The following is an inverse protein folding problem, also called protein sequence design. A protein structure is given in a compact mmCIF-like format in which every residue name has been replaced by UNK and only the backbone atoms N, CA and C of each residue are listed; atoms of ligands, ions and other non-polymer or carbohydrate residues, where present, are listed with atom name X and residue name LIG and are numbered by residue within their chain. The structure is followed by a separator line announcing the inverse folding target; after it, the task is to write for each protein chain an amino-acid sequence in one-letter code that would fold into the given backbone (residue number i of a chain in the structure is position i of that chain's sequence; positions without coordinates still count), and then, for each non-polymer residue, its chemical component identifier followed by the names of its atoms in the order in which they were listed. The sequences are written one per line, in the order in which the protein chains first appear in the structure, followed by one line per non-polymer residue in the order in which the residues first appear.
data_IF_174091140746
#
_entry.id   IF_174091140746
#
_cell.length_a   1.000
_cell.length_b   1.000
_cell.length_c   1.000
_cell.angle_alpha   90.00
_cell.angle_beta   90.00
_cell.angle_gamma   90.00
#
_symmetry.space_group_name_H-M   'P 1'
#
loop_
_entity.id
_entity.type
_entity.pdbx_description
1 polymer ?
#
# COMPACT_ATOMS: atom_id res chain seq x y z
N UNK A 1 -7.98 31.66 5.52
CA UNK A 1 -8.15 31.83 3.90
C UNK A 1 -9.36 30.24 4.32
N UNK A 2 -10.16 30.05 4.11
CA UNK A 2 -11.20 28.92 3.86
C UNK A 2 -10.80 28.12 2.13
N UNK A 3 -9.91 26.68 2.48
CA UNK A 3 -9.82 25.58 1.59
C UNK A 3 -10.63 25.95 0.85
N UNK A 4 -10.51 25.56 -0.38
CA UNK A 4 -11.92 25.26 -1.05
C UNK A 4 -12.25 24.16 -1.10
N UNK A 5 -13.81 23.54 -1.13
CA UNK A 5 -14.59 22.58 -0.74
C UNK A 5 -13.59 21.12 -1.81
N UNK A 6 -13.42 21.54 -2.84
CA UNK A 6 -12.73 21.00 -4.08
C UNK A 6 -11.21 20.12 -3.19
N UNK A 7 -10.92 21.07 -2.54
CA UNK A 7 -9.10 21.23 -2.09
C UNK A 7 -9.28 19.83 -1.24
N UNK A 8 -10.27 20.23 0.02
CA UNK A 8 -10.49 19.01 0.81
C UNK A 8 -11.01 17.55 0.39
N UNK A 9 -11.47 17.74 -1.01
CA UNK A 9 -11.92 15.99 -1.40
C UNK A 9 -11.06 15.83 -2.33
N UNK A 10 -10.24 16.31 -2.67
CA UNK A 10 -8.92 15.84 -3.09
C UNK A 10 -7.99 14.85 -2.46
N UNK A 11 -8.13 15.20 -1.11
CA UNK A 11 -7.19 14.47 -0.19
C UNK A 11 -8.05 13.29 0.12
N UNK A 12 -9.33 12.90 0.21
CA UNK A 12 -10.36 11.82 -0.11
C UNK A 12 -10.32 11.06 -1.26
N UNK A 13 -9.86 10.64 -2.42
CA UNK A 13 -9.93 10.31 -3.27
C UNK A 13 -11.22 8.94 -3.87
N UNK A 14 -10.88 8.34 -2.52
CA UNK A 14 -12.29 7.25 -2.95
C UNK A 14 -13.52 8.02 -2.62
N UNK A 15 -13.96 9.24 -1.83
CA UNK A 15 -14.86 9.61 -1.40
C UNK A 15 -15.29 10.82 -2.79
N UNK A 16 -14.47 11.37 -3.47
CA UNK A 16 -14.69 12.08 -4.77
C UNK A 16 -15.32 11.09 -5.63
N UNK A 17 -13.84 9.93 -5.72
CA UNK A 17 -14.44 8.60 -7.27
C UNK A 17 -16.21 8.58 -6.69
N UNK A 18 -16.45 8.17 -5.60
CA UNK A 18 -18.06 7.67 -5.29
C UNK A 18 -18.95 9.27 -5.78
N UNK A 19 -18.57 10.19 -5.39
CA UNK A 19 -19.47 11.60 -5.79
C UNK A 19 -19.49 11.48 -7.07
N UNK A 20 -18.72 11.30 -8.05
CA UNK A 20 -18.61 11.45 -9.42
C UNK A 20 -19.24 10.33 -9.90
N UNK A 21 -19.12 9.23 -9.83
CA UNK A 21 -20.20 7.82 -9.97
C UNK A 21 -21.51 8.15 -10.00
N UNK A 22 -21.81 8.92 -8.61
CA UNK A 22 -23.48 9.62 -8.67
C UNK A 22 -24.06 10.72 -8.74
N UNK A 23 -22.90 11.54 -8.87
CA UNK A 23 -23.13 12.70 -10.47
C UNK A 23 -23.49 12.18 -11.42
N UNK A 24 -22.45 11.73 -12.17
CA UNK A 24 -22.32 10.57 -14.01
C UNK A 24 -23.82 9.91 -13.50
N UNK A 25 -24.25 8.92 -12.55
CA UNK A 25 -25.33 8.28 -13.17
C UNK A 25 -26.71 9.11 -13.02
N UNK A 26 -26.73 10.12 -11.61
CA UNK A 26 -27.97 11.01 -11.79
C UNK A 26 -28.29 12.13 -13.24
N UNK A 27 -27.04 11.91 -13.76
CA UNK A 27 -27.44 12.93 -15.25
C UNK A 27 -27.71 11.63 -16.25
N UNK A 28 -27.22 10.65 -16.10
CA UNK A 28 -27.62 9.59 -17.44
C UNK A 28 -29.06 9.41 -17.14
N UNK A 29 -29.45 8.94 -16.20
CA UNK A 29 -30.75 8.73 -15.67
C UNK A 29 -31.77 9.98 -16.45
N UNK A 30 -31.45 11.04 -15.74
CA UNK A 30 -32.09 12.55 -16.31
C UNK A 30 -32.32 12.55 -17.83
N UNK A 31 -31.17 12.13 -18.51
CA UNK A 31 -30.92 12.17 -19.62
C UNK A 31 -31.92 10.87 -20.12
N UNK A 32 -31.82 10.18 -19.68
CA UNK A 32 -32.73 8.33 -19.94
C UNK A 32 -34.43 9.01 -19.84
N UNK A 33 -34.82 9.61 -18.86
CA UNK A 33 -36.11 9.92 -18.82
C UNK A 33 -36.58 11.02 -19.72
N UNK A 34 -35.46 12.03 -19.97
CA UNK A 34 -36.10 13.02 -21.62
C UNK A 34 -35.93 12.05 -22.85
N UNK A 35 -35.25 11.70 -22.82
CA UNK A 35 -35.22 10.15 -23.99
C UNK A 35 -36.37 9.66 -24.10
N UNK A 36 -37.33 9.54 -23.20
CA UNK A 36 -38.08 8.33 -22.84
C UNK A 36 -39.45 8.94 -22.93
N UNK A 37 -39.44 10.63 -22.55
CA UNK A 37 -40.67 11.05 -22.93
C UNK A 37 -40.12 12.02 -24.35
N UNK A 38 -39.70 11.62 -24.89
CA UNK A 38 -39.46 12.20 -26.44
C UNK A 38 -39.46 10.82 -27.59
N UNK A 39 -40.07 9.56 -26.92
CA UNK A 39 -40.65 8.42 -27.59
C UNK A 39 -39.26 7.74 -28.05
N UNK A 40 -37.93 8.19 -27.51
CA UNK A 40 -36.77 7.11 -27.83
C UNK A 40 -36.53 6.40 -26.64
N UNK A 41 -36.40 4.56 -26.99
CA UNK A 41 -36.05 3.48 -26.48
C UNK A 41 -34.57 3.91 -26.34
N UNK A 42 -33.42 3.85 -25.68
CA UNK A 42 -32.17 3.41 -25.53
C UNK A 42 -31.93 2.08 -24.61
N UNK A 43 -31.10 1.66 -25.51
CA UNK A 43 -30.46 0.06 -24.42
C UNK A 43 -30.15 0.23 -23.25
N UNK A 44 -29.70 -0.25 -22.53
CA UNK A 44 -29.36 -0.47 -21.48
C UNK A 44 -27.81 -0.57 -21.53
N UNK A 45 -27.26 -1.63 -22.27
CA UNK A 45 -25.90 -1.26 -22.55
C UNK A 45 -25.18 0.14 -22.90
N UNK A 46 -25.87 1.27 -23.84
CA UNK A 46 -25.88 2.37 -24.17
C UNK A 46 -25.48 3.27 -22.78
N UNK A 47 -26.69 3.23 -22.01
CA UNK A 47 -26.48 4.03 -20.66
C UNK A 47 -25.46 3.95 -19.70
N UNK A 48 -25.19 2.53 -20.04
CA UNK A 48 -24.23 1.77 -18.56
C UNK A 48 -22.70 1.91 -19.74
N UNK A 49 -22.44 2.27 -20.99
CA UNK A 49 -21.59 3.03 -21.39
C UNK A 49 -21.35 4.44 -20.95
N UNK A 50 -22.24 5.28 -21.01
CA UNK A 50 -22.07 6.64 -21.61
C UNK A 50 -22.25 6.93 -19.90
N UNK A 51 -22.89 6.53 -18.99
CA UNK A 51 -22.27 6.35 -17.50
C UNK A 51 -20.88 6.29 -17.19
N UNK A 52 -20.30 5.20 -17.29
CA UNK A 52 -19.34 4.85 -17.13
C UNK A 52 -18.03 6.07 -18.27
N UNK A 53 -18.62 6.32 -19.09
CA UNK A 53 -17.69 7.33 -19.92
C UNK A 53 -17.62 8.80 -19.33
N UNK A 54 -18.67 9.15 -18.76
CA UNK A 54 -19.07 10.44 -18.21
C UNK A 54 -18.19 10.70 -16.72
N UNK A 55 -18.13 9.21 -16.16
CA UNK A 55 -17.92 9.67 -14.61
C UNK A 55 -15.80 9.29 -15.01
N UNK A 56 -15.30 9.23 -15.88
CA UNK A 56 -14.22 8.52 -16.09
C UNK A 56 -13.51 10.14 -16.59
N UNK A 57 -13.87 10.52 -17.30
CA UNK A 57 -14.40 12.17 -17.88
C UNK A 57 -14.18 13.20 -16.52
N UNK A 58 -15.43 13.52 -15.83
CA UNK A 58 -15.53 13.73 -14.21
C UNK A 58 -14.50 13.81 -13.54
N UNK A 59 -14.07 12.17 -13.56
CA UNK A 59 -12.28 12.03 -12.50
C UNK A 59 -11.13 12.87 -13.06
N UNK A 60 -11.23 12.78 -14.25
CA UNK A 60 -10.15 13.06 -15.40
C UNK A 60 -10.09 14.81 -14.80
N UNK A 61 -11.50 15.41 -15.17
CA UNK A 61 -11.48 16.68 -14.86
C UNK A 61 -11.12 17.22 -13.58
N UNK A 62 -11.60 16.22 -12.77
CA UNK A 62 -11.46 16.96 -11.05
C UNK A 62 -9.38 16.59 -10.63
N UNK A 63 -9.14 16.39 -11.82
CA UNK A 63 -7.38 16.05 -11.02
C UNK A 63 -6.87 14.71 -10.71
N UNK A 64 -7.85 13.56 -10.54
CA UNK A 64 -7.68 12.70 -10.21
C UNK A 64 -6.67 11.83 -10.80
N UNK A 65 -5.62 11.20 -9.94
CA UNK A 65 -4.86 10.22 -10.67
C UNK A 65 -5.19 9.52 -11.50
N UNK A 66 -4.62 9.04 -12.95
CA UNK A 66 -4.84 8.29 -13.98
C UNK A 66 -5.74 6.82 -13.62
N UNK A 67 -5.03 6.36 -12.78
CA UNK A 67 -5.93 5.11 -12.10
C UNK A 67 -6.97 5.01 -12.06
N UNK A 68 -7.74 6.30 -11.17
CA UNK A 68 -8.70 6.57 -10.81
C UNK A 68 -10.41 6.38 -11.82
N UNK A 69 -9.47 6.83 -13.13
CA UNK A 69 -10.33 7.04 -13.96
C UNK A 69 -10.31 6.21 -14.45
N UNK A 70 -9.51 4.98 -14.88
CA UNK A 70 -9.91 3.48 -15.12
C UNK A 70 -10.52 3.29 -14.12
N UNK A 71 -10.82 2.91 -12.76
CA UNK A 71 -11.53 2.53 -11.39
C UNK A 71 -12.94 3.12 -12.22
N UNK A 72 -13.07 4.41 -11.88
CA UNK A 72 -14.34 4.77 -12.71
C UNK A 72 -15.45 4.93 -13.99
N UNK A 73 -14.44 4.31 -15.14
CA UNK A 73 -14.37 3.87 -15.86
C UNK A 73 -15.00 2.22 -15.96
N UNK A 74 -14.71 1.76 -15.39
CA UNK A 74 -14.53 0.11 -15.28
C UNK A 74 -16.00 -0.50 -13.98
N UNK A 75 -16.00 0.50 -13.34
CA UNK A 75 -17.22 0.17 -12.06
C UNK A 75 -18.64 -0.39 -12.44
N UNK A 76 -19.32 0.86 -13.39
CA UNK A 76 -20.46 0.25 -13.60
C UNK A 76 -20.82 -0.88 -14.49
N UNK A 77 -20.10 -1.31 -15.85
CA UNK A 77 -19.77 -2.16 -16.74
C UNK A 77 -19.92 -3.83 -15.66
N UNK A 78 -18.48 -3.27 -14.66
CA UNK A 78 -18.05 -4.59 -14.11
C UNK A 78 -19.43 -5.09 -13.57
N UNK A 79 -20.00 -4.03 -13.06
CA UNK A 79 -21.22 -4.13 -11.46
C UNK A 79 -22.53 -4.74 -12.80
N UNK A 80 -22.86 -3.93 -13.91
CA UNK A 80 -23.79 -4.48 -14.36
C UNK A 80 -23.24 -6.17 -15.35
N UNK A 81 -22.25 -6.49 -15.41
CA UNK A 81 -21.41 -7.93 -16.29
C UNK A 81 -21.76 -8.69 -15.08
N UNK A 82 -21.24 -8.59 -13.66
CA UNK A 82 -21.62 -9.14 -12.81
C UNK A 82 -23.04 -9.48 -12.37
N UNK A 83 -24.25 -8.89 -12.79
CA UNK A 83 -25.23 -9.32 -12.51
C UNK A 83 -25.78 -9.90 -13.92
N UNK A 84 -25.37 -9.35 -15.16
CA UNK A 84 -25.70 -10.42 -16.42
C UNK A 84 -25.17 -12.04 -16.18
N UNK A 85 -23.83 -12.14 -15.69
CA UNK A 85 -23.39 -13.39 -15.71
C UNK A 85 -24.18 -13.85 -14.26
N UNK A 86 -25.12 -13.35 -13.45
CA UNK A 86 -25.77 -14.05 -12.66
C UNK A 86 -24.46 -14.59 -11.45
N UNK A 87 -23.23 -13.82 -11.27
CA UNK A 87 -22.06 -14.09 -10.26
C UNK A 87 -22.74 -14.21 -8.94
N UNK A 88 -22.72 -14.58 -8.53
CA UNK A 88 -23.54 -14.72 -6.75
C UNK A 88 -22.57 -13.44 -5.77
N UNK A 89 -23.91 -13.45 -4.87
CA UNK A 89 -23.34 -12.48 -3.89
C UNK A 89 -21.67 -13.20 -3.28
N UNK A 90 -22.24 -14.06 -2.84
CA UNK A 90 -21.03 -14.60 -2.56
C UNK A 90 -19.52 -14.55 -2.75
N UNK A 91 -19.23 -14.72 -4.21
CA UNK A 91 -17.91 -14.20 -4.84
C UNK A 91 -18.05 -12.90 -4.33
N UNK A 92 -18.81 -12.02 -4.57
CA UNK A 92 -18.57 -10.50 -4.83
C UNK A 92 -18.36 -10.33 -2.92
N UNK A 93 -18.76 -10.62 -2.32
CA UNK A 93 -18.37 -10.75 -0.33
C UNK A 93 -17.01 -11.43 -0.13
N UNK A 94 -16.89 -12.62 -0.74
CA UNK A 94 -15.13 -13.29 -0.72
C UNK A 94 -14.27 -12.50 -1.32
N UNK A 95 -14.53 -11.78 -2.41
CA UNK A 95 -13.73 -10.78 -2.81
C UNK A 95 -13.31 -9.48 -2.56
N UNK A 96 -13.99 -9.12 -1.67
CA UNK A 96 -14.39 -8.12 -0.94
C UNK A 96 -13.66 -8.06 0.88
N UNK A 97 -13.78 -9.68 0.92
CA UNK A 97 -13.12 -9.97 2.17
C UNK A 97 -11.41 -9.60 2.07
N UNK A 98 -10.93 -10.78 0.71
CA UNK A 98 -10.02 -10.81 0.19
C UNK A 98 -9.32 -9.91 0.18
N UNK A 99 -9.77 -8.48 -0.90
CA UNK A 99 -9.11 -7.11 -0.85
C UNK A 99 -8.85 -6.59 0.96
N UNK A 100 -9.80 -6.63 1.43
CA UNK A 100 -9.65 -6.13 3.04
C UNK A 100 -8.99 -6.88 4.03
N UNK A 101 -8.88 -7.87 3.77
CA UNK A 101 -7.72 -8.65 4.66
C UNK A 101 -5.89 -8.16 3.83
N UNK A 102 -5.71 -8.33 2.73
CA UNK A 102 -4.76 -7.53 1.82
C UNK A 102 -4.68 -6.59 2.27
N UNK A 103 -5.36 -5.79 2.32
CA UNK A 103 -5.04 -4.09 2.50
C UNK A 103 -5.56 -3.60 4.07
N UNK A 104 -5.25 -4.73 4.93
CA UNK A 104 -5.65 -4.25 6.45
C UNK A 104 -4.99 -3.40 7.39
N UNK A 105 -3.55 -2.90 7.29
CA UNK A 105 -3.11 -1.79 7.34
C UNK A 105 -3.06 -0.66 7.21
N UNK A 106 -4.11 -0.36 5.38
CA UNK A 106 -4.34 0.53 5.13
C UNK A 106 -5.37 0.83 5.58
N UNK A 107 -6.42 0.68 6.39
CA UNK A 107 -7.39 1.14 7.19
C UNK A 107 -6.81 1.67 8.43
N UNK A 108 -5.49 0.87 9.23
CA UNK A 108 -5.81 1.57 10.26
C UNK A 108 -4.40 2.44 10.38
N UNK A 109 -3.10 1.92 9.64
CA UNK A 109 -2.12 2.52 10.39
C UNK A 109 -1.91 3.36 8.54
N UNK A 110 -3.06 3.55 7.85
CA UNK A 110 -2.50 3.66 6.27
C UNK A 110 -0.83 3.53 5.85
N UNK A 111 -0.77 2.45 5.95
CA UNK A 111 0.16 1.74 5.08
C UNK A 111 -0.17 0.48 4.47
N UNK A 112 -0.14 1.06 2.97
CA UNK A 112 -0.45 -0.37 1.84
C UNK A 112 1.06 -0.70 1.82
N UNK A 113 0.35 -2.05 0.99
CA UNK A 113 1.49 -3.13 0.90
C UNK A 113 2.32 -2.72 -0.34
N UNK A 114 3.31 -2.44 0.43
CA UNK A 114 4.74 -2.15 -0.66
C UNK A 114 5.35 -3.39 -0.61
N UNK A 115 5.83 -3.66 -1.46
CA UNK A 115 6.88 -4.84 -1.90
C UNK A 115 8.07 -4.08 -2.18
N UNK A 116 9.32 -4.66 -1.86
CA UNK A 116 10.96 -4.36 -1.89
C UNK A 116 11.18 -5.16 -3.36
N UNK A 117 11.72 -4.01 -4.07
CA UNK A 117 12.40 -4.63 -5.39
C UNK A 117 13.50 -5.13 -5.32
N UNK A 118 13.98 -5.94 -6.29
CA UNK A 118 15.40 -6.89 -6.06
C UNK A 118 16.39 -6.02 -6.23
N UNK A 119 16.30 -4.92 -6.66
CA UNK A 119 17.59 -3.51 -7.05
C UNK A 119 17.52 -3.48 -5.52
N UNK A 120 16.62 -2.43 -4.51
CA UNK A 120 16.72 -2.39 -3.37
C UNK A 120 17.62 -3.35 -2.52
N UNK A 121 17.21 -4.49 -2.63
CA UNK A 121 17.74 -5.67 -1.75
C UNK A 121 18.51 -5.97 -1.94
N UNK A 122 19.67 -5.71 -3.20
CA UNK A 122 21.27 -6.06 -3.21
C UNK A 122 21.56 -4.74 -2.84
N UNK A 123 21.37 -3.23 -3.02
CA UNK A 123 21.75 -2.10 -1.98
C UNK A 123 21.85 -2.01 -0.30
N UNK A 124 20.25 -2.99 -0.28
CA UNK A 124 20.48 -3.14 1.40
C UNK A 124 21.40 -4.43 1.34
N UNK A 125 22.19 -5.12 0.81
CA UNK A 125 23.01 -6.34 1.19
C UNK A 125 24.34 -5.39 1.56
N UNK A 126 24.83 -4.70 0.28
CA UNK A 126 25.71 -3.84 0.61
C UNK A 126 25.75 -2.86 1.95
N UNK A 127 24.37 -2.21 2.93
CA UNK A 127 24.56 -1.73 4.04
C UNK A 127 24.80 -2.62 4.92
N UNK A 128 24.76 -3.89 4.57
CA UNK A 128 24.48 -4.87 5.79
C UNK A 128 26.28 -5.65 5.77
N UNK A 129 26.87 -5.48 4.77
CA UNK A 129 28.19 -6.18 4.31
C UNK A 129 29.08 -5.74 5.25
N UNK A 130 28.90 -4.81 6.09
CA UNK A 130 30.37 -4.00 7.13
C UNK A 130 29.74 -4.54 8.41
N UNK A 131 28.60 -4.98 8.93
CA UNK A 131 27.86 -5.66 10.47
C UNK A 131 28.66 -7.13 10.08
N UNK A 132 28.52 -7.19 11.46
CA UNK A 132 28.78 -8.95 12.06
C UNK A 132 27.92 -9.64 11.34
N UNK A 133 28.30 -11.00 11.05
CA UNK A 133 27.82 -12.02 10.31
C UNK A 133 26.64 -12.48 11.30
N UNK A 134 26.43 -12.28 12.58
CA UNK A 134 25.51 -12.88 13.65
C UNK A 134 25.03 -11.31 13.66
N UNK A 135 24.21 -10.41 12.89
CA UNK A 135 23.47 -9.70 12.48
C UNK A 135 22.10 -9.76 13.01
N UNK A 136 21.43 -8.91 13.75
CA UNK A 136 20.33 -8.85 14.29
C UNK A 136 19.36 -8.22 13.55
N UNK A 137 18.20 -8.40 12.86
CA UNK A 137 17.80 -7.55 11.29
C UNK A 137 16.04 -7.65 12.10
N UNK A 138 15.28 -6.32 12.23
CA UNK A 138 14.24 -6.46 12.10
C UNK A 138 13.39 -5.63 10.99
N UNK A 139 12.18 -6.42 9.82
CA UNK A 139 11.50 -5.77 9.39
C UNK A 139 10.60 -5.67 10.08
N UNK A 140 10.16 -4.15 9.73
CA UNK A 140 8.71 -3.54 10.63
C UNK A 140 7.70 -3.03 9.32
N UNK A 141 6.70 -4.19 9.58
CA UNK A 141 5.82 -4.38 8.40
C UNK A 141 6.12 -5.10 7.17
N UNK A 142 6.79 -6.43 7.60
CA UNK A 142 7.63 -7.02 6.23
C UNK A 142 6.91 -7.86 5.58
N UNK A 143 5.30 -7.22 5.06
CA UNK A 143 4.64 -8.06 4.24
C UNK A 143 4.30 -9.06 3.79
N UNK A 144 4.56 -9.89 2.72
CA UNK A 144 5.19 -11.01 2.23
C UNK A 144 6.56 -11.60 2.59
N UNK A 145 7.72 -11.03 3.14
CA UNK A 145 8.64 -11.43 4.06
C UNK A 145 9.82 -12.05 2.75
N UNK A 146 9.68 -11.15 1.76
CA UNK A 146 10.62 -11.85 0.35
C UNK A 146 12.05 -11.54 0.77
N UNK A 147 12.20 -10.01 1.60
CA UNK A 147 13.37 -9.38 1.68
C UNK A 147 13.82 -10.36 2.77
N UNK A 148 13.23 -10.49 3.57
CA UNK A 148 13.50 -11.28 5.01
C UNK A 148 14.52 -12.70 4.50
N UNK A 149 13.41 -13.29 3.84
CA UNK A 149 13.99 -14.88 3.34
C UNK A 149 14.65 -15.03 2.30
N UNK A 150 15.71 -13.54 1.56
CA UNK A 150 16.23 -13.39 0.94
C UNK A 150 17.71 -12.88 1.56
N UNK A 151 17.73 -12.13 2.58
CA UNK A 151 18.68 -11.77 3.69
C UNK A 151 19.12 -12.99 4.41
N UNK A 152 18.06 -13.59 4.94
CA UNK A 152 18.68 -14.66 5.90
C UNK A 152 19.13 -15.73 5.05
N UNK A 153 18.67 -16.38 3.73
CA UNK A 153 19.55 -17.51 3.08
C UNK A 153 20.95 -16.82 2.83
N UNK A 154 21.34 -15.08 2.58
CA UNK A 154 22.79 -14.85 2.42
C UNK A 154 23.56 -14.49 3.75
N UNK A 155 22.84 -14.43 5.02
CA UNK A 155 23.64 -13.91 6.15
C UNK A 155 23.00 -15.37 6.99
N UNK A 156 23.38 -16.76 6.89
CA UNK A 156 22.80 -17.79 7.50
C UNK A 156 23.18 -17.80 8.96
N UNK A 157 24.40 -17.29 9.51
CA UNK A 157 24.43 -17.18 10.90
C UNK A 157 23.96 -15.44 11.55
N UNK A 158 23.58 -14.82 10.89
CA UNK A 158 22.27 -13.83 11.24
C UNK A 158 21.26 -14.02 11.32
N UNK A 159 20.36 -13.43 12.43
CA UNK A 159 18.61 -13.30 12.77
C UNK A 159 17.61 -12.49 12.25
N UNK A 160 16.87 -12.70 11.11
CA UNK A 160 15.95 -11.97 10.78
C UNK A 160 15.04 -12.07 10.97
N UNK A 161 14.05 -10.80 11.69
CA UNK A 161 12.58 -11.03 12.43
C UNK A 161 11.78 -10.14 11.25
N UNK A 162 10.38 -10.74 11.06
CA UNK A 162 9.84 -9.50 10.66
C UNK A 162 8.06 -9.58 11.40
N UNK A 163 7.66 -8.07 11.17
CA UNK A 163 6.68 -7.88 12.27
C UNK A 163 5.34 -7.65 11.23
N UNK A 164 4.37 -8.03 11.24
CA UNK A 164 3.06 -7.81 10.29
C UNK A 164 2.02 -8.08 11.06
N UNK A 165 0.90 -7.47 10.62
CA UNK A 165 -0.57 -6.94 11.01
C UNK A 165 -1.39 -7.64 10.12
N UNK A 166 -1.66 -7.52 8.95
CA UNK A 166 -2.13 -7.85 7.67
C UNK A 166 -2.91 -9.82 8.20
N UNK A 167 -3.69 -10.10 8.61
CA UNK A 167 -4.31 -11.29 8.61
C UNK A 167 -3.62 -12.59 7.14
N UNK A 168 -3.93 -12.04 6.28
CA UNK A 168 -3.50 -12.65 5.29
C UNK A 168 -1.92 -12.64 4.65
N UNK A 169 -1.44 -11.56 4.71
CA UNK A 169 -0.47 -11.43 4.62
C UNK A 169 0.63 -11.81 5.40
N UNK A 170 0.79 -11.70 6.78
CA UNK A 170 1.42 -12.30 7.73
C UNK A 170 1.70 -13.91 7.22
N UNK A 171 -0.21 -14.70 6.88
CA UNK A 171 -0.36 -16.28 7.09
C UNK A 171 0.76 -16.07 5.99
N UNK A 172 0.82 -15.75 4.82
CA UNK A 172 2.02 -15.91 3.54
C UNK A 172 3.27 -15.55 3.49
N UNK A 173 3.89 -14.99 4.40
CA UNK A 173 4.76 -14.62 5.14
C UNK A 173 5.31 -15.84 6.23
N UNK A 174 4.72 -15.61 7.05
CA UNK A 174 5.00 -16.73 7.89
C UNK A 174 5.32 -18.51 7.11
N UNK A 175 4.04 -18.77 6.12
CA UNK A 175 4.33 -20.33 5.07
C UNK A 175 5.79 -19.87 4.69
N UNK A 176 6.18 -18.87 4.02
CA UNK A 176 7.19 -18.63 3.04
C UNK A 176 8.73 -18.45 4.20
N UNK A 177 8.70 -18.77 5.55
CA UNK A 177 9.59 -18.67 6.34
C UNK A 177 9.76 -20.43 6.91
N UNK A 178 8.90 -20.60 6.40
CA UNK A 178 8.88 -22.31 7.47
C UNK A 178 9.97 -22.48 6.40
N UNK A 179 10.96 -24.02 7.39
CA UNK A 179 12.14 -24.31 6.88
C UNK A 179 13.43 -23.47 6.88
N UNK A 180 13.15 -22.14 7.27
CA UNK A 180 15.02 -21.35 7.56
C UNK A 180 14.56 -21.15 8.92
N UNK A 181 15.93 -21.75 9.76
CA UNK A 181 15.83 -21.75 11.15
C UNK A 181 16.18 -19.79 11.77
N UNK A 182 16.90 -19.02 10.66
CA UNK A 182 17.17 -18.20 10.75
C UNK A 182 16.33 -16.87 10.72
N UNK A 183 15.31 -16.71 10.28
CA UNK A 183 13.79 -16.19 9.62
C UNK A 183 12.71 -16.13 10.57
N UNK A 184 11.83 -15.42 10.91
CA UNK A 184 10.94 -15.66 12.02
C UNK A 184 9.83 -14.29 11.15
N UNK A 185 8.91 -14.29 11.47
CA UNK A 185 8.03 -13.70 11.47
C UNK A 185 6.22 -13.60 12.36
N UNK A 186 6.20 -12.94 12.85
CA UNK A 186 5.32 -12.57 14.12
C UNK A 186 4.34 -11.63 13.65
N UNK A 187 2.86 -12.44 14.07
CA UNK A 187 1.80 -11.21 14.08
C UNK A 187 1.45 -10.71 15.46
N UNK A 188 2.15 -9.06 14.59
CA UNK A 188 2.64 -8.11 15.87
C UNK A 188 2.54 -6.77 15.12
N UNK A 189 2.16 -5.71 15.95
CA UNK A 189 2.07 -4.34 15.48
C UNK A 189 3.98 -4.09 15.47
N UNK A 190 4.18 -3.42 14.86
CA UNK A 190 5.48 -2.71 14.93
C UNK A 190 5.84 -1.49 15.56
N UNK A 191 4.41 -1.19 16.25
CA UNK A 191 4.74 -0.31 17.60
C UNK A 191 5.13 -1.57 19.01
N UNK A 192 4.55 -2.48 18.95
CA UNK A 192 4.53 -3.52 20.48
C UNK A 192 6.16 -4.16 19.85
N UNK A 193 6.59 -4.30 18.76
CA UNK A 193 7.93 -4.85 19.03
C UNK A 193 9.60 -4.02 19.24
N UNK A 194 9.65 -4.55 20.40
CA UNK A 194 11.14 -3.94 20.61
C UNK A 194 12.33 -4.22 19.99
N UNK A 195 12.84 -3.01 20.07
CA UNK A 195 14.19 -2.74 18.96
C UNK A 195 15.31 -2.77 19.37
N UNK A 196 15.51 -2.96 21.06
CA UNK A 196 16.66 -2.81 21.71
C UNK A 196 17.66 -3.85 21.29
N UNK A 197 17.40 -5.07 20.97
CA UNK A 197 18.11 -6.38 20.84
C UNK A 197 18.62 -6.32 18.97
N UNK A 198 18.13 -5.33 18.13
CA UNK A 198 18.20 -5.55 16.91
C UNK A 198 19.69 -4.61 16.36
N UNK A 199 20.67 -4.50 15.37
CA UNK A 199 21.02 -4.00 15.07
C UNK A 199 20.94 -3.31 13.92
N UNK A 200 19.79 -3.56 13.22
CA UNK A 200 19.30 -3.45 12.16
C UNK A 200 17.34 -3.40 12.15
N UNK A 201 17.01 -1.85 12.07
CA UNK A 201 15.53 -1.91 11.79
C UNK A 201 15.19 -1.23 10.41
N UNK A 202 14.75 -2.47 9.42
CA UNK A 202 14.01 -1.88 8.26
C UNK A 202 12.74 -1.85 8.30
N UNK A 203 12.67 -1.00 7.20
CA UNK A 203 11.13 -0.29 7.09
C UNK A 203 10.55 -0.19 5.37
N UNK A 204 9.85 -0.51 4.65
CA UNK A 204 9.02 0.41 4.08
C UNK A 204 7.78 1.03 3.66
N UNK A 205 7.38 1.17 4.61
CA UNK A 205 6.30 1.87 5.07
C UNK A 205 5.54 3.01 4.18
N UNK A 206 4.78 4.02 4.99
CA UNK A 206 4.20 5.40 4.18
C UNK A 206 4.84 6.47 4.99
N UNK A 207 4.83 7.93 4.37
CA UNK A 207 5.27 8.97 5.09
C UNK A 207 4.17 9.22 6.52
N UNK A 208 3.54 8.86 6.84
CA UNK A 208 1.98 8.96 8.22
C UNK A 208 3.06 8.49 9.24
N UNK A 209 3.63 7.26 9.63
CA UNK A 209 3.83 6.53 10.72
C UNK A 209 5.37 7.21 10.90
N UNK A 210 6.02 7.82 9.88
CA UNK A 210 7.78 7.54 10.09
C UNK A 210 8.18 8.60 11.03
N UNK A 211 7.53 9.80 11.58
CA UNK A 211 7.84 10.37 12.85
C UNK A 211 7.62 9.79 13.99
N UNK A 212 6.71 9.33 14.37
CA UNK A 212 6.23 8.11 15.43
C UNK A 212 7.40 6.98 15.35
N UNK A 213 7.57 6.57 14.45
CA UNK A 213 8.82 5.41 14.39
C UNK A 213 10.15 5.93 14.70
N UNK A 214 10.51 7.62 14.48
CA UNK A 214 12.07 7.85 14.98
C UNK A 214 11.68 8.33 16.52
N UNK A 215 10.83 8.48 16.91
CA UNK A 215 10.85 8.88 18.43
C UNK A 215 10.74 7.56 19.11
N UNK A 216 10.64 5.86 18.63
CA UNK A 216 10.34 4.53 18.99
C UNK A 216 11.79 4.25 18.81
N UNK A 217 12.87 4.88 17.35
CA UNK A 217 14.09 4.44 17.05
C UNK A 217 15.40 5.04 18.38
N UNK A 218 14.68 5.70 18.47
CA UNK A 218 15.75 7.12 19.71
C UNK A 218 15.27 6.18 20.82
N UNK A 219 14.41 6.15 21.53
CA UNK A 219 14.15 5.62 22.37
C UNK A 219 14.68 4.07 22.68
N UNK A 220 14.67 3.66 21.80
CA UNK A 220 14.82 2.13 22.09
C UNK A 220 16.14 1.35 21.57
N UNK A 221 16.59 1.78 20.05
CA UNK A 221 17.44 1.29 19.82
C UNK A 221 18.96 1.36 20.18
N UNK A 222 19.74 0.70 20.40
CA UNK A 222 21.29 0.75 20.85
C UNK A 222 22.45 1.87 20.03
N UNK A 223 22.99 2.63 20.50
CA UNK A 223 24.21 3.31 20.06
C UNK A 223 24.71 2.23 19.03
N UNK A 224 25.20 3.10 17.81
CA UNK A 224 25.78 1.87 16.46
C UNK A 224 24.54 1.40 15.64
N UNK A 225 23.96 1.39 16.54
CA UNK A 225 22.22 0.23 15.38
C UNK A 225 21.60 1.43 14.12
N UNK A 226 21.49 0.80 13.00
CA UNK A 226 20.79 1.49 12.09
C UNK A 226 19.74 1.38 11.84
N UNK A 227 18.74 2.35 11.84
CA UNK A 227 17.29 2.56 11.02
C UNK A 227 17.31 2.53 9.09
N UNK A 228 16.78 1.63 8.43
CA UNK A 228 16.94 1.77 6.83
C UNK A 228 15.28 2.01 6.79
N UNK A 229 15.53 3.18 6.19
CA UNK A 229 13.97 3.37 5.33
C UNK A 229 14.15 3.09 3.83
N UNK A 230 12.97 2.27 3.18
CA UNK A 230 12.74 2.38 1.80
C UNK A 230 11.84 3.78 1.24
N UNK A 231 12.43 4.30 0.47
CA UNK A 231 11.36 5.86 -0.24
C UNK A 231 11.21 6.93 1.00
N UNK A 232 11.02 6.61 2.32
CA UNK A 232 10.37 7.46 2.86
C UNK A 232 11.22 8.23 3.85
N UNK A 233 10.96 9.11 3.88
CA UNK A 233 12.08 9.95 4.79
C UNK A 233 11.49 10.06 6.35
N UNK A 234 12.21 10.63 7.14
CA UNK A 234 11.61 11.30 8.35
C UNK A 234 11.59 12.60 8.46
N UNK A 235 10.96 13.33 8.83
CA UNK A 235 10.36 14.69 8.76
C UNK A 235 11.01 15.46 9.64
N UNK A 236 12.17 16.46 9.21
CA UNK A 236 12.99 17.07 9.98
C UNK A 236 13.81 16.56 10.45
N UNK A 237 14.39 14.78 9.75
CA UNK A 237 15.62 14.44 10.30
C UNK A 237 16.34 14.10 9.10
N UNK A 238 17.35 14.89 8.78
CA UNK A 238 17.70 14.41 7.26
C UNK A 238 18.88 13.02 7.59
N UNK A 239 18.66 12.40 6.31
CA UNK A 239 19.21 11.12 6.35
C UNK A 239 20.99 11.18 6.49
N UNK A 240 21.24 10.43 7.11
CA UNK A 240 23.30 10.37 7.07
C UNK A 240 23.69 10.07 5.74
N UNK A 241 22.54 8.67 5.08
CA UNK A 241 23.06 8.54 3.89
C UNK A 241 22.36 7.87 2.79
N UNK A 242 22.16 8.28 1.35
CA UNK A 242 20.69 8.30 0.68
C UNK A 242 21.44 7.60 -0.30
N UNK A 243 21.01 6.44 -0.71
CA UNK A 243 21.30 5.68 -1.85
C UNK A 243 20.27 5.80 -2.69
N UNK A 244 19.94 6.84 -4.25
CA UNK A 244 19.44 6.13 -5.08
C UNK A 244 19.60 5.33 -5.86
N UNK A 245 18.12 4.59 -6.36
CA UNK A 245 18.07 3.35 -6.69
C UNK A 245 17.85 2.91 -7.94
N UNK A 246 17.62 4.02 -8.70
CA UNK A 246 17.54 4.41 -10.18
C UNK A 246 16.38 3.25 -10.95
N UNK A 247 15.28 3.36 -10.02
CA UNK A 247 14.41 2.66 -10.45
C UNK A 247 12.97 2.96 -10.95
N UNK A 248 12.04 2.45 -11.69
CA UNK A 248 10.50 3.28 -12.13
C UNK A 248 9.82 4.11 -10.87
N UNK A 249 10.13 3.76 -9.60
CA UNK A 249 9.44 4.48 -8.89
C UNK A 249 10.24 5.32 -8.11
N UNK A 250 11.72 5.57 -8.90
CA UNK A 250 12.54 6.66 -8.63
C UNK A 250 12.79 6.30 -6.34
N UNK A 251 12.63 5.02 -6.14
CA UNK A 251 13.04 4.21 -4.86
C UNK A 251 14.54 4.71 -4.80
N UNK A 252 14.50 5.19 -3.09
CA UNK A 252 16.01 5.43 -2.11
C UNK A 252 16.08 4.42 -1.07
N UNK A 253 17.32 4.09 -0.97
CA UNK A 253 16.95 3.58 0.86
C UNK A 253 18.03 5.05 1.22
N UNK A 254 17.22 4.93 2.80
CA UNK A 254 17.16 6.21 3.36
C UNK A 254 18.19 5.79 5.03
N UNK A 255 19.64 5.91 5.20
CA UNK A 255 19.98 5.29 6.72
C UNK A 255 19.91 6.09 7.36
N UNK A 256 19.73 6.44 8.90
CA UNK A 256 20.08 6.88 10.01
C UNK A 256 20.83 5.95 11.14
N UNK A 257 21.68 6.20 11.32
CA UNK A 257 22.22 5.52 12.46
C UNK A 257 22.08 6.36 14.35
N UNK A 258 21.61 5.00 14.98
CA UNK A 258 21.75 5.67 16.35
C UNK A 258 22.54 5.85 17.25
#
# INVERSE_FOLDING_TARGET
MAESFLQRMGRRPALLALLLQLLALFAVLLLHRGLLLAGLAVPLVVLVGLQAAMAALLSWRCGQASWWWLINLLFVPGLWLAAHWQVTPGWLLAALLLVLLLNWNSLGERVPLYLTGRRTERELQGLLADLPPTLRMVDLGCGLAGTLCRLAERYPQGQFVGVETAPLVFLLAWLRCLGRANCRVYYRSLWDEPLGDYDVAYCFLSPAPMSRLWQKVQAQMRPGSRLISNTFAIPGVPAQQVIELHDWRHSRLLLWQC
#
